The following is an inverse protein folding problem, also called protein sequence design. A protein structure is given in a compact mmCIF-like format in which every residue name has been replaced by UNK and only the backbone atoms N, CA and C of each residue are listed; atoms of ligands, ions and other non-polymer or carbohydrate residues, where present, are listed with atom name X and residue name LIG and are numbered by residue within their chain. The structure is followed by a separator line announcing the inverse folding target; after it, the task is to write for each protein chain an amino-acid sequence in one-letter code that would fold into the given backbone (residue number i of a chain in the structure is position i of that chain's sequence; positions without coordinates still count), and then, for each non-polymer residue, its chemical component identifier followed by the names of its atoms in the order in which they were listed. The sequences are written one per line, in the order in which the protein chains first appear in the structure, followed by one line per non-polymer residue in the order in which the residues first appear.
data_IF_718148424514
#
_entry.id   IF_718148424514
#
_cell.length_a   1.000
_cell.length_b   1.000
_cell.length_c   1.000
_cell.angle_alpha   90.00
_cell.angle_beta   90.00
_cell.angle_gamma   90.00
#
_symmetry.space_group_name_H-M   'P 1'
#
loop_
_entity.id
_entity.type
_entity.pdbx_description
1 polymer ?
#
# COMPACT_ATOMS: atom_id res chain seq x y z
N UNK A 1 -8.79 23.50 0.41
CA UNK A 1 -7.81 22.45 -0.30
C UNK A 1 -8.24 21.14 -0.71
N UNK A 2 -9.26 20.97 0.28
CA UNK A 2 -10.15 19.18 0.17
C UNK A 2 -10.57 18.96 -1.71
N UNK A 3 -12.28 19.98 -1.71
CA UNK A 3 -12.41 20.50 -2.73
C UNK A 3 -11.39 20.58 -3.88
N UNK A 4 -10.30 21.43 -3.56
CA UNK A 4 -9.22 21.74 -4.52
C UNK A 4 -8.82 20.09 -5.36
N UNK A 5 -8.24 19.01 -4.09
CA UNK A 5 -8.20 18.30 -4.97
C UNK A 5 -9.10 17.35 -5.25
N UNK A 6 -9.53 17.38 -4.86
CA UNK A 6 -11.10 16.55 -5.63
C UNK A 6 -10.83 16.87 -6.73
N UNK A 7 -11.45 18.02 -6.87
CA UNK A 7 -11.67 18.19 -8.67
C UNK A 7 -10.20 18.13 -9.22
N UNK A 8 -9.72 18.17 -8.89
CA UNK A 8 -7.95 18.08 -9.62
C UNK A 8 -7.21 16.72 -9.45
N UNK A 9 -7.97 15.55 -9.85
CA UNK A 9 -7.49 13.94 -9.29
C UNK A 9 -6.11 14.03 -9.82
N UNK A 10 -5.04 12.96 -9.41
CA UNK A 10 -4.23 13.01 -9.86
C UNK A 10 -3.27 11.05 -9.09
N UNK A 11 -2.85 10.74 -10.74
CA UNK A 11 -2.66 9.59 -10.23
C UNK A 11 -1.01 9.36 -9.49
N UNK A 12 -0.64 8.34 -8.83
CA UNK A 12 0.28 7.68 -8.51
C UNK A 12 1.37 8.17 -8.60
N UNK A 13 2.33 8.87 -7.71
CA UNK A 13 3.82 9.66 -8.55
C UNK A 13 3.44 11.04 -9.02
N UNK A 14 2.43 11.42 -9.96
CA UNK A 14 1.90 12.88 -10.45
C UNK A 14 1.14 13.66 -9.84
N UNK A 15 1.05 13.55 -8.55
CA UNK A 15 0.19 14.45 -7.43
C UNK A 15 0.33 15.64 -7.41
N UNK A 16 1.06 16.41 -8.28
CA UNK A 16 2.03 17.78 -8.31
C UNK A 16 0.85 18.82 -7.90
N UNK A 17 -0.19 19.06 -7.91
CA UNK A 17 -1.05 19.88 -7.41
C UNK A 17 -1.99 19.37 -6.12
N UNK A 18 -2.08 18.71 -5.85
CA UNK A 18 -2.22 18.07 -4.64
C UNK A 18 -0.97 18.24 -3.40
N UNK A 19 0.12 17.90 -3.58
CA UNK A 19 1.13 18.09 -2.93
C UNK A 19 1.35 19.80 -2.66
N UNK A 20 1.34 20.54 -4.05
CA UNK A 20 1.66 22.25 -3.99
C UNK A 20 0.47 22.62 -2.91
N UNK A 21 -1.33 22.58 -3.19
CA UNK A 21 -2.12 22.99 -2.71
C UNK A 21 -2.10 22.49 -1.14
N UNK A 22 -1.36 21.27 -0.63
CA UNK A 22 -1.00 21.14 1.24
C UNK A 22 0.28 21.86 1.20
N UNK A 23 1.37 21.63 0.55
CA UNK A 23 2.36 22.29 1.03
C UNK A 23 2.41 24.12 1.24
N UNK A 24 1.76 24.94 0.20
CA UNK A 24 1.28 26.15 0.45
C UNK A 24 0.51 26.44 1.70
N UNK A 25 -0.97 25.37 1.65
CA UNK A 25 -1.63 25.47 3.39
C UNK A 25 -0.16 25.45 4.14
N UNK A 26 0.38 24.60 4.12
CA UNK A 26 1.69 24.22 5.03
C UNK A 26 2.39 25.29 5.73
N UNK A 27 2.74 26.21 4.75
CA UNK A 27 3.83 27.01 4.82
C UNK A 27 3.09 28.23 5.04
N UNK A 28 1.81 28.53 4.78
CA UNK A 28 1.13 29.76 5.03
C UNK A 28 0.75 29.65 7.04
N UNK A 29 1.08 27.99 7.57
CA UNK A 29 0.52 28.39 8.48
C UNK A 29 2.22 28.18 9.63
N UNK A 30 3.44 28.61 8.67
CA UNK A 30 4.72 28.53 9.62
C UNK A 30 5.21 27.07 9.33
N UNK A 31 5.24 26.53 8.92
CA UNK A 31 5.50 25.25 8.81
C UNK A 31 6.40 25.37 7.85
N UNK A 32 8.05 25.03 7.79
CA UNK A 32 9.30 24.47 6.89
C UNK A 32 9.03 23.64 6.25
N UNK A 33 8.57 24.01 5.07
CA UNK A 33 8.40 22.60 4.14
C UNK A 33 9.74 22.00 3.37
N UNK A 34 9.89 20.87 2.95
CA UNK A 34 10.43 20.16 2.14
C UNK A 34 9.94 19.25 1.32
N UNK A 35 9.98 19.48 -0.73
CA UNK A 35 9.24 18.63 -1.52
C UNK A 35 10.41 17.48 -2.21
N UNK A 36 9.58 17.10 -2.52
CA UNK A 36 10.53 15.63 -3.14
C UNK A 36 11.45 14.89 -2.38
N UNK A 37 11.03 14.45 -0.88
CA UNK A 37 11.62 14.20 -0.15
C UNK A 37 11.60 12.31 -0.68
N UNK A 38 12.45 11.31 -0.74
CA UNK A 38 12.65 10.19 -0.81
C UNK A 38 12.58 9.94 -2.24
N UNK A 39 13.02 10.61 -3.26
CA UNK A 39 13.51 10.60 -4.84
C UNK A 39 11.77 10.49 -4.88
N UNK A 40 11.02 10.75 -4.39
CA UNK A 40 9.27 10.58 -5.18
C UNK A 40 9.35 12.16 -5.06
N UNK A 41 9.54 13.09 -6.31
CA UNK A 41 9.02 14.38 -7.14
C UNK A 41 7.74 15.05 -5.89
N UNK A 42 6.69 14.22 -5.95
CA UNK A 42 5.46 14.42 -5.02
C UNK A 42 4.91 14.18 -3.69
N UNK A 43 6.13 13.97 -3.08
CA UNK A 43 6.28 13.59 -1.65
C UNK A 43 6.84 15.15 -1.09
N UNK A 44 6.29 15.19 -0.05
CA UNK A 44 7.10 16.27 1.17
C UNK A 44 6.86 15.78 2.69
N UNK A 45 7.76 16.46 3.32
CA UNK A 45 8.10 16.84 4.64
C UNK A 45 7.79 18.65 5.45
N UNK A 46 6.75 18.65 6.02
CA UNK A 46 6.27 19.89 6.64
C UNK A 46 6.28 19.88 8.09
N UNK A 47 7.66 20.07 8.00
CA UNK A 47 8.08 20.53 10.12
C UNK A 47 7.67 21.46 10.34
N UNK A 48 7.23 21.84 12.00
CA UNK A 48 7.33 22.64 13.32
C UNK A 48 8.09 22.28 14.21
N UNK A 49 9.37 22.98 14.85
CA UNK A 49 9.50 22.72 15.76
C UNK A 49 9.28 23.34 17.15
N UNK A 50 9.11 23.17 18.02
CA UNK A 50 9.03 23.91 18.98
C UNK A 50 10.29 24.69 19.94
N UNK A 51 11.27 24.14 19.00
CA UNK A 51 12.74 24.99 19.92
C UNK A 51 12.66 24.42 21.37
N UNK A 52 11.64 23.22 21.96
CA UNK A 52 11.94 22.46 23.39
C UNK A 52 11.95 21.29 23.41
N UNK A 53 12.72 20.44 24.08
CA UNK A 53 12.89 19.44 24.16
C UNK A 53 11.80 18.34 24.17
N UNK A 54 11.47 17.47 23.17
CA UNK A 54 9.99 16.77 23.50
C UNK A 54 9.91 15.49 22.42
N UNK A 55 8.82 14.85 22.27
CA UNK A 55 8.81 13.76 21.44
C UNK A 55 8.50 14.54 20.14
N UNK A 56 9.15 13.64 18.84
CA UNK A 56 8.76 13.87 17.38
C UNK A 56 7.91 12.96 16.94
N UNK A 57 6.89 13.77 16.59
CA UNK A 57 5.51 13.10 15.76
C UNK A 57 5.21 13.44 14.84
N UNK A 58 4.70 12.17 13.76
CA UNK A 58 4.14 12.68 12.61
C UNK A 58 2.98 12.22 12.11
N UNK A 59 2.48 12.84 11.40
CA UNK A 59 0.80 13.09 10.38
C UNK A 59 0.91 12.42 9.24
N UNK A 60 0.21 11.28 9.02
CA UNK A 60 0.54 11.14 7.22
C UNK A 60 -0.53 11.23 6.70
N UNK A 61 -0.47 12.09 5.42
CA UNK A 61 -1.27 12.32 4.34
C UNK A 61 -1.20 11.81 2.84
N UNK A 62 -2.42 10.83 2.48
CA UNK A 62 -2.04 10.73 0.97
C UNK A 62 -3.53 11.44 0.44
N UNK A 63 -2.76 11.49 -0.97
CA UNK A 63 -3.50 12.65 -1.54
C UNK A 63 -3.71 12.21 -3.40
N UNK A 64 -3.39 10.59 -3.79
CA UNK A 64 -3.60 10.49 -4.87
C UNK A 64 -4.66 9.40 -5.26
N UNK A 65 -4.92 9.57 -6.23
CA UNK A 65 -6.66 8.93 -6.73
C UNK A 65 -6.06 7.48 -7.63
N UNK A 66 -7.27 7.29 -7.54
CA UNK A 66 -8.06 5.68 -8.68
C UNK A 66 -8.07 6.31 -9.95
N UNK A 67 -7.54 5.54 -11.35
CA UNK A 67 -8.02 5.48 -12.47
C UNK A 67 -9.49 5.66 -12.44
N UNK A 68 -9.90 6.53 -13.47
CA UNK A 68 -11.61 6.61 -13.87
C UNK A 68 -12.46 6.56 -12.58
N UNK A 69 -12.63 6.40 -11.92
CA UNK A 69 -12.64 6.97 -10.30
C UNK A 69 -12.64 7.97 -9.33
N UNK A 70 -11.34 8.56 -9.83
CA UNK A 70 -11.10 9.71 -8.81
C UNK A 70 -11.13 9.58 -7.50
N UNK A 71 -11.16 10.23 -7.15
CA UNK A 71 -10.93 10.26 -5.16
C UNK A 71 -11.83 9.18 -4.07
N UNK A 72 -12.13 7.91 -4.94
CA UNK A 72 -13.12 7.16 -4.59
C UNK A 72 -12.61 6.41 -3.47
N UNK A 73 -11.30 6.42 -2.86
CA UNK A 73 -10.51 5.98 -1.51
C UNK A 73 -10.77 7.52 -0.54
N UNK A 74 -10.84 8.37 -0.61
CA UNK A 74 -10.94 9.58 -0.05
C UNK A 74 -9.96 10.25 0.18
N UNK A 75 -8.63 10.27 -0.34
CA UNK A 75 -7.37 10.68 -0.10
C UNK A 75 -6.87 12.12 0.11
N UNK A 76 -7.95 12.72 -0.98
CA UNK A 76 -8.37 14.44 -0.72
C UNK A 76 -8.47 14.91 1.02
N UNK A 77 -9.01 13.91 1.36
CA UNK A 77 -10.16 13.95 3.02
C UNK A 77 -8.64 13.33 3.71
N UNK A 78 -7.63 12.52 3.52
CA UNK A 78 -6.89 11.98 3.93
C UNK A 78 -5.82 12.87 3.77
N UNK A 79 -5.16 13.13 2.86
CA UNK A 79 -4.19 14.65 3.04
C UNK A 79 -4.46 16.11 3.69
N UNK A 80 -5.31 16.54 3.44
CA UNK A 80 -6.42 17.52 4.11
C UNK A 80 -6.47 17.51 5.84
N UNK A 81 -6.73 16.20 6.07
CA UNK A 81 -6.81 16.10 7.53
C UNK A 81 -5.38 16.22 8.27
N UNK A 82 -4.51 15.35 7.82
CA UNK A 82 -3.43 15.52 8.07
C UNK A 82 -2.45 16.94 8.38
N UNK A 83 -2.96 17.86 7.20
CA UNK A 83 -2.68 19.45 7.54
C UNK A 83 -3.19 19.74 8.13
N UNK A 84 -4.83 19.87 8.34
CA UNK A 84 -5.43 20.51 9.11
C UNK A 84 -5.29 20.37 10.73
N UNK A 85 -4.97 18.95 11.17
CA UNK A 85 -4.66 18.61 12.56
C UNK A 85 -3.07 18.78 12.43
N UNK A 86 -2.20 19.01 11.80
CA UNK A 86 -0.51 19.16 11.80
C UNK A 86 -0.88 20.96 12.51
N UNK A 87 -1.61 22.35 11.63
CA UNK A 87 -2.18 23.40 11.99
C UNK A 87 -2.47 23.51 13.15
N UNK A 88 -3.76 22.74 13.60
CA UNK A 88 -4.06 22.60 14.94
C UNK A 88 -3.09 22.40 16.27
N UNK A 89 -2.76 21.50 15.84
CA UNK A 89 -1.47 20.55 16.63
C UNK A 89 -0.55 21.56 17.01
N UNK A 90 -0.20 22.51 15.88
CA UNK A 90 0.99 23.45 16.11
C UNK A 90 0.21 24.55 16.90
N UNK A 91 -0.79 25.66 17.21
CA UNK A 91 -1.32 26.53 17.72
C UNK A 91 -1.27 26.06 18.94
N UNK A 92 -1.89 24.73 18.88
CA UNK A 92 -1.79 24.17 21.14
C UNK A 92 -0.50 24.01 21.11
N UNK A 93 0.39 23.52 21.01
CA UNK A 93 1.49 23.53 21.47
C UNK A 93 2.44 24.59 21.57
N UNK A 94 1.78 25.67 20.60
CA UNK A 94 2.57 26.92 20.94
C UNK A 94 2.01 27.64 22.27
N UNK A 95 0.57 27.33 22.57
CA UNK A 95 -0.24 27.95 23.14
C UNK A 95 -0.39 27.78 24.59
N UNK A 96 0.28 26.23 24.67
CA UNK A 96 0.44 25.20 25.72
C UNK A 96 2.05 25.34 26.18
N UNK A 97 2.82 25.88 25.68
CA UNK A 97 4.50 25.33 25.65
C UNK A 97 4.85 24.29 25.77
N UNK A 98 4.09 23.08 24.80
CA UNK A 98 4.30 21.51 24.32
C UNK A 98 5.64 21.72 23.64
N UNK A 99 6.51 20.84 24.11
CA UNK A 99 7.93 20.72 23.35
C UNK A 99 8.03 19.65 22.36
N UNK A 100 8.78 19.77 21.48
CA UNK A 100 8.64 18.52 20.56
C UNK A 100 8.61 19.31 19.31
N UNK A 101 8.71 17.78 18.19
CA UNK A 101 9.07 18.23 16.91
C UNK A 101 7.31 17.91 16.27
N UNK A 102 6.66 18.33 15.33
CA UNK A 102 5.81 17.99 14.56
C UNK A 102 5.93 18.18 13.42
N UNK A 103 5.49 16.59 12.64
CA UNK A 103 6.00 16.65 11.00
C UNK A 103 4.56 16.06 10.33
N UNK A 104 4.25 16.67 9.31
CA UNK A 104 3.10 16.54 8.26
C UNK A 104 3.78 15.76 7.46
N UNK A 105 3.75 14.52 6.90
CA UNK A 105 4.05 14.00 5.59
C UNK A 105 3.23 13.85 4.89
N UNK A 106 3.48 14.32 3.59
CA UNK A 106 2.53 13.82 2.29
C UNK A 106 3.40 12.66 1.32
N UNK A 107 2.73 11.78 1.52
CA UNK A 107 2.81 10.22 1.23
C UNK A 107 2.03 10.05 0.11
N UNK A 108 2.44 10.26 -1.38
CA UNK A 108 1.86 9.48 -2.56
C UNK A 108 1.58 8.47 -2.75
N UNK A 109 1.50 8.24 -3.76
CA UNK A 109 1.25 6.35 -4.53
C UNK A 109 0.20 5.57 -3.75
N UNK A 110 -0.21 5.73 -2.66
CA UNK A 110 -0.94 4.34 -1.65
C UNK A 110 -1.47 3.46 -2.48
N UNK A 111 -2.48 3.78 -3.38
CA UNK A 111 -3.10 3.11 -4.89
C UNK A 111 -1.82 2.02 -4.93
N UNK A 112 -1.06 2.66 -6.04
CA UNK A 112 -0.21 1.83 -6.79
C UNK A 112 1.70 2.82 -6.49
N UNK A 113 2.43 1.87 -6.05
CA UNK A 113 3.42 2.19 -5.89
C UNK A 113 4.06 2.23 -4.42
N UNK A 114 3.30 2.11 -3.35
CA UNK A 114 3.40 2.00 -2.30
C UNK A 114 4.23 3.06 -1.66
N UNK A 115 4.21 4.55 -1.50
CA UNK A 115 4.70 5.36 -1.47
C UNK A 115 5.50 5.76 0.05
N UNK A 116 4.89 5.22 0.83
CA UNK A 116 5.18 5.15 2.41
C UNK A 116 6.07 4.02 2.53
N UNK A 117 5.85 2.53 1.93
CA UNK A 117 7.26 1.51 1.45
C UNK A 117 8.77 2.06 1.35
N UNK A 118 8.49 3.00 -0.02
CA UNK A 118 9.94 3.74 -0.45
C UNK A 118 9.94 4.55 0.55
N UNK A 119 9.71 5.72 1.42
CA UNK A 119 10.10 6.16 2.44
C UNK A 119 10.43 5.70 3.69
N UNK A 120 10.45 4.38 3.89
CA UNK A 120 10.64 3.31 5.14
C UNK A 120 11.97 3.27 4.28
N UNK A 121 12.07 2.76 2.99
CA UNK A 121 13.34 2.92 2.66
C UNK A 121 14.55 3.43 2.42
N UNK A 122 13.89 4.76 2.48
CA UNK A 122 14.66 5.68 2.52
C UNK A 122 15.22 6.66 4.02
N UNK A 123 14.66 6.08 4.85
CA UNK A 123 14.82 6.51 6.40
C UNK A 123 14.08 7.41 7.32
N UNK A 124 12.85 8.10 6.07
CA UNK A 124 12.13 9.33 6.32
C UNK A 124 11.74 8.87 7.57
N UNK A 125 11.23 7.43 8.52
CA UNK A 125 10.46 7.81 9.70
C UNK A 125 11.67 7.45 10.59
N UNK A 126 12.86 7.65 10.48
CA UNK A 126 13.84 7.57 11.39
C UNK A 126 13.63 8.60 12.06
N UNK A 127 13.76 8.55 14.03
CA UNK A 127 13.79 9.43 15.34
C UNK A 127 12.40 10.25 15.05
N UNK A 128 11.59 8.99 14.24
CA UNK A 128 10.47 9.42 14.98
C UNK A 128 9.13 8.80 15.46
N UNK A 129 9.06 9.05 16.57
CA UNK A 129 8.25 8.82 18.28
C UNK A 129 7.08 8.07 17.85
N UNK A 130 5.91 8.45 17.34
CA UNK A 130 5.07 8.36 16.51
C UNK A 130 4.69 8.92 15.26
N UNK A 131 3.56 7.84 14.47
CA UNK A 131 3.32 8.26 13.30
C UNK A 131 1.77 8.03 13.37
N UNK A 132 0.86 8.64 12.79
CA UNK A 132 -0.44 8.88 12.44
C UNK A 132 -1.06 8.70 11.67
N UNK A 133 -2.10 8.33 10.84
CA UNK A 133 -3.06 8.63 9.72
C UNK A 133 -4.38 7.95 9.80
N UNK A 134 -5.14 9.04 9.69
CA UNK A 134 -6.86 8.87 9.79
C UNK A 134 -7.18 8.77 8.26
N UNK A 135 -8.22 7.60 8.14
CA UNK A 135 -8.50 7.14 6.83
C UNK A 135 -10.46 7.84 6.49
N UNK A 136 -11.44 8.14 5.66
CA UNK A 136 -12.38 7.65 6.09
C UNK A 136 -12.56 6.47 5.66
N UNK A 137 -13.83 5.86 6.06
CA UNK A 137 -14.75 4.51 5.70
C UNK A 137 -15.95 4.60 5.99
N UNK A 138 -16.57 3.74 5.27
CA UNK A 138 -18.20 3.56 6.25
C UNK A 138 -18.26 3.14 7.28
N UNK A 139 -17.55 3.00 7.94
CA UNK A 139 -17.84 2.51 9.80
C UNK A 139 -16.23 3.61 10.36
N UNK A 140 -16.15 3.95 11.39
CA UNK A 140 -15.57 4.36 12.33
C UNK A 140 -14.84 3.28 13.18
N UNK A 141 -13.55 2.57 12.98
CA UNK A 141 -12.36 1.80 13.83
C UNK A 141 -11.62 2.42 14.55
N UNK A 142 -11.36 2.68 15.92
CA UNK A 142 -9.90 2.31 16.19
C UNK A 142 -8.69 2.00 16.02
N UNK A 143 -8.74 0.64 15.72
CA UNK A 143 -8.14 -0.49 15.32
C UNK A 143 -8.63 -1.24 14.22
N UNK A 144 -7.83 -1.32 13.51
CA UNK A 144 -7.92 -2.42 11.97
C UNK A 144 -6.98 -3.08 11.57
N UNK A 145 -6.43 -4.28 10.98
CA UNK A 145 -6.02 -5.07 10.43
C UNK A 145 -5.97 -4.88 8.55
N UNK A 146 -4.55 -5.53 8.37
CA UNK A 146 -4.31 -5.29 6.84
C UNK A 146 -3.78 -6.52 6.74
N UNK A 147 -3.79 -6.69 5.43
CA UNK A 147 -3.23 -8.05 4.44
C UNK A 147 -1.55 -7.43 4.03
N UNK A 148 -0.66 -7.94 4.15
CA UNK A 148 0.78 -7.98 3.70
C UNK A 148 0.29 -8.63 2.31
N UNK A 149 1.28 -7.96 1.41
CA UNK A 149 1.04 -8.39 -0.02
C UNK A 149 2.52 -8.01 -0.75
N UNK A 150 2.49 -8.76 -1.82
CA UNK A 150 3.59 -8.70 -2.92
C UNK A 150 3.00 -9.37 -3.91
N UNK A 151 3.48 -8.83 -5.32
CA UNK A 151 3.09 -8.92 -6.72
C UNK A 151 4.45 -9.12 -7.31
N UNK A 152 4.13 -10.75 -7.66
CA UNK A 152 5.08 -11.26 -8.64
C UNK A 152 5.21 -11.40 -9.88
N UNK A 153 5.87 -11.28 -11.18
CA UNK A 153 5.64 -11.81 -12.45
C UNK A 153 6.72 -12.98 -12.70
N UNK A 154 6.16 -13.86 -13.43
CA UNK A 154 6.90 -15.13 -13.60
C UNK A 154 7.37 -15.23 -14.96
N UNK A 155 8.58 -15.01 -16.01
CA UNK A 155 8.76 -15.05 -17.56
C UNK A 155 9.47 -16.68 -17.83
N UNK A 156 8.53 -17.51 -18.10
CA UNK A 156 8.80 -18.97 -18.60
C UNK A 156 9.37 -18.36 -19.87
N UNK A 157 10.92 -18.80 -20.60
CA UNK A 157 11.59 -18.96 -21.72
C UNK A 157 11.51 -20.58 -22.01
N UNK A 158 11.00 -19.90 -23.55
CA UNK A 158 11.43 -21.94 -23.66
C UNK A 158 12.10 -21.91 -25.27
N UNK A 159 11.70 -22.86 -25.94
CA UNK A 159 12.36 -23.28 -27.56
C UNK A 159 11.01 -23.09 -28.38
N UNK A 160 11.01 -22.20 -29.45
CA UNK A 160 10.07 -22.03 -30.46
C UNK A 160 10.36 -23.51 -31.54
N UNK A 161 8.90 -23.95 -31.99
CA UNK A 161 9.25 -24.77 -33.01
C UNK A 161 8.31 -25.05 -34.09
N UNK A 162 7.77 -25.48 -35.09
CA UNK A 162 6.74 -25.53 -35.59
C UNK A 162 5.62 -26.91 -34.52
N UNK A 163 4.73 -26.66 -34.52
CA UNK A 163 3.59 -27.59 -33.93
C UNK A 163 3.43 -28.93 -34.40
N UNK A 164 3.17 -28.43 -35.44
CA UNK A 164 3.10 -29.73 -36.26
C UNK A 164 4.17 -30.88 -36.34
N UNK A 165 4.80 -29.84 -37.33
CA UNK A 165 5.79 -30.94 -38.08
C UNK A 165 7.35 -31.00 -37.23
N UNK A 166 8.12 -30.52 -36.25
CA UNK A 166 8.77 -31.21 -34.90
C UNK A 166 8.53 -29.88 -33.46
N UNK A 167 7.18 -30.88 -33.08
CA UNK A 167 7.37 -30.12 -31.69
C UNK A 167 8.21 -30.86 -30.59
N UNK A 168 8.81 -31.85 -31.18
CA UNK A 168 9.91 -32.72 -30.38
C UNK A 168 11.44 -31.79 -29.94
N UNK A 169 11.00 -30.67 -31.25
CA UNK A 169 12.63 -29.74 -31.07
C UNK A 169 12.65 -28.41 -30.36
N UNK A 170 10.64 -28.41 -29.60
CA UNK A 170 10.82 -26.82 -28.84
C UNK A 170 10.76 -27.37 -27.52
N UNK A 171 10.18 -26.49 -26.73
CA UNK A 171 10.19 -26.49 -25.27
C UNK A 171 8.94 -25.34 -25.11
N UNK A 172 8.12 -25.42 -24.67
CA UNK A 172 7.04 -24.71 -24.39
C UNK A 172 6.53 -24.04 -23.33
N UNK A 173 7.27 -23.05 -23.08
CA UNK A 173 7.06 -21.76 -22.08
C UNK A 173 5.30 -21.84 -21.02
N UNK A 174 4.36 -21.61 -22.47
CA UNK A 174 3.14 -21.66 -21.76
C UNK A 174 2.43 -23.42 -21.10
N UNK A 175 3.49 -23.85 -21.63
CA UNK A 175 2.90 -25.39 -20.46
C UNK A 175 3.68 -25.07 -19.48
N UNK A 176 4.83 -24.54 -19.52
CA UNK A 176 5.48 -24.54 -18.01
C UNK A 176 4.60 -23.03 -17.44
N UNK A 177 4.32 -21.91 -17.72
CA UNK A 177 2.94 -21.31 -17.15
C UNK A 177 1.95 -22.12 -16.23
N UNK A 178 1.06 -22.81 -17.40
CA UNK A 178 0.15 -23.79 -16.99
C UNK A 178 0.36 -24.95 -15.86
N UNK A 179 1.22 -25.67 -15.92
CA UNK A 179 1.72 -26.78 -14.78
C UNK A 179 1.98 -25.64 -13.59
N UNK A 180 2.46 -24.63 -13.19
CA UNK A 180 2.92 -23.41 -12.25
C UNK A 180 1.19 -23.20 -11.86
N UNK A 181 0.61 -22.81 -12.32
CA UNK A 181 -0.96 -22.93 -12.44
C UNK A 181 -1.29 -23.97 -11.32
N UNK A 182 -1.42 -25.39 -11.86
CA UNK A 182 -1.81 -26.03 -11.60
C UNK A 182 -1.07 -26.71 -9.89
N UNK A 183 0.07 -26.41 -9.22
CA UNK A 183 0.82 -26.29 -8.64
C UNK A 183 0.77 -25.54 -7.48
N UNK A 184 0.75 -23.91 -8.12
CA UNK A 184 -0.09 -23.33 -6.90
C UNK A 184 -1.24 -23.74 -6.68
N UNK A 185 -2.12 -24.13 -7.17
CA UNK A 185 -3.72 -24.34 -6.98
C UNK A 185 -3.81 -25.57 -6.15
N UNK A 186 -2.62 -26.78 -5.78
CA UNK A 186 -1.92 -27.83 -5.16
C UNK A 186 -1.67 -27.33 -3.88
N UNK A 187 -0.43 -26.45 -3.83
CA UNK A 187 -0.42 -26.10 -2.47
C UNK A 187 -1.56 -25.14 -1.63
N UNK A 188 -2.60 -24.71 -2.06
CA UNK A 188 -3.74 -23.90 -1.50
C UNK A 188 -4.12 -24.70 -0.39
N UNK A 189 -4.47 -26.08 -0.25
CA UNK A 189 -4.62 -26.82 0.73
C UNK A 189 -3.86 -26.77 2.07
N UNK A 190 -2.57 -25.98 1.56
CA UNK A 190 -1.34 -26.25 2.69
C UNK A 190 -0.98 -24.73 3.33
N UNK A 191 -1.43 -23.60 2.71
CA UNK A 191 -1.33 -22.29 3.43
C UNK A 191 -2.64 -22.14 4.82
N UNK A 192 -1.99 -21.48 5.32
CA UNK A 192 -2.81 -21.06 6.69
C UNK A 192 -3.78 -20.40 6.29
N UNK A 193 -5.03 -20.39 6.67
CA UNK A 193 -6.65 -19.41 6.68
C UNK A 193 -5.96 -18.07 6.71
N UNK A 194 -6.82 -17.23 6.05
CA UNK A 194 -6.80 -15.74 5.55
C UNK A 194 -5.26 -15.44 4.45
N UNK A 195 -5.18 -16.23 4.09
CA UNK A 195 -4.42 -16.18 3.24
C UNK A 195 -5.11 -16.22 1.08
N UNK A 196 -4.20 -15.36 0.47
CA UNK A 196 -4.47 -15.25 -0.44
C UNK A 196 -3.94 -15.72 -1.77
N UNK A 197 -3.84 -16.14 -3.01
CA UNK A 197 -2.82 -16.14 -4.05
C UNK A 197 -3.60 -16.00 -5.27
N UNK A 198 -3.83 -15.28 -5.99
CA UNK A 198 -4.27 -14.67 -7.33
C UNK A 198 -3.15 -14.56 -7.85
N UNK A 199 -3.56 -14.85 -9.66
CA UNK A 199 -2.52 -14.89 -10.89
C UNK A 199 -3.57 -15.18 -11.68
N UNK A 200 -3.41 -14.57 -13.00
CA UNK A 200 -3.09 -13.99 -14.18
C UNK A 200 -2.38 -14.62 -15.52
N UNK A 201 -2.16 -15.35 -16.46
CA UNK A 201 -1.78 -15.10 -17.45
C UNK A 201 -1.31 -13.74 -18.01
N UNK A 202 -0.46 -12.81 -18.24
CA UNK A 202 -0.60 -11.72 -19.09
C UNK A 202 0.00 -12.27 -20.55
N UNK A 203 0.69 -13.32 -20.79
CA UNK A 203 1.11 -13.42 -22.24
C UNK A 203 1.35 -14.96 -22.11
N UNK A 204 0.84 -15.42 -23.15
CA UNK A 204 0.40 -17.24 -23.50
C UNK A 204 0.78 -17.60 -25.05
N UNK A 205 1.65 -16.40 -25.61
CA UNK A 205 2.30 -16.78 -27.24
C UNK A 205 1.23 -16.34 -27.68
N UNK A 206 1.63 -16.16 -29.34
CA UNK A 206 2.12 -15.38 -30.22
C UNK A 206 1.07 -16.27 -31.51
N UNK A 207 1.05 -17.67 -31.73
CA UNK A 207 0.10 -18.11 -32.69
C UNK A 207 -0.08 -20.00 -31.94
N UNK A 208 -0.86 -20.42 -32.97
CA UNK A 208 -1.40 -21.37 -32.32
C UNK A 208 -0.49 -22.79 -32.80
N UNK A 209 0.17 -22.67 -34.26
CA UNK A 209 0.97 -23.49 -34.99
C UNK A 209 2.50 -23.52 -34.56
N UNK A 210 2.74 -22.61 -33.65
CA UNK A 210 4.25 -22.21 -33.42
C UNK A 210 4.09 -22.80 -31.95
N UNK A 211 5.25 -23.77 -31.36
CA UNK A 211 5.43 -23.92 -29.70
C UNK A 211 6.24 -22.50 -28.95
N UNK A 212 5.22 -22.04 -27.82
CA UNK A 212 5.44 -20.92 -27.43
C UNK A 212 6.60 -20.55 -26.88
N UNK A 213 7.49 -20.01 -26.95
CA UNK A 213 9.15 -19.39 -26.52
C UNK A 213 8.81 -18.69 -25.49
N UNK A 214 7.93 -17.65 -24.99
CA UNK A 214 7.74 -16.96 -23.86
C UNK A 214 6.18 -17.25 -23.75
N UNK A 215 6.50 -17.19 -22.34
CA UNK A 215 4.58 -16.84 -21.56
C UNK A 215 5.21 -16.18 -20.28
N UNK A 216 4.39 -15.09 -19.36
CA UNK A 216 4.05 -15.04 -18.47
C UNK A 216 3.06 -15.05 -17.96
N UNK A 217 3.32 -15.14 -16.32
CA UNK A 217 2.14 -14.85 -15.57
C UNK A 217 2.15 -14.28 -14.41
N UNK A 218 1.38 -12.91 -13.71
CA UNK A 218 1.42 -12.36 -12.48
C UNK A 218 0.62 -12.95 -11.64
N UNK A 219 1.16 -13.21 -10.44
CA UNK A 219 0.93 -13.49 -9.06
C UNK A 219 0.74 -12.72 -7.78
N UNK A 220 -0.74 -11.80 -7.08
CA UNK A 220 -0.52 -11.44 -5.79
C UNK A 220 -0.58 -12.33 -4.91
N UNK A 221 0.19 -12.06 -3.65
CA UNK A 221 0.33 -13.08 -2.79
C UNK A 221 -0.03 -12.34 -1.16
N UNK A 222 -0.96 -12.50 -0.89
CA UNK A 222 -1.50 -12.05 0.73
C UNK A 222 -1.53 -12.92 1.92
N UNK A 223 -0.90 -12.24 3.18
CA UNK A 223 -1.49 -13.19 3.90
C UNK A 223 -1.32 -11.64 5.02
N UNK A 224 -2.25 -12.53 6.44
CA UNK A 224 -2.15 -11.26 7.61
C UNK A 224 -0.78 -11.32 8.57
N UNK A 225 0.10 -12.20 8.21
CA UNK A 225 1.63 -11.66 8.16
C UNK A 225 2.00 -11.87 7.48
N UNK A 226 3.42 -10.61 7.20
CA UNK A 226 4.17 -10.44 6.56
C UNK A 226 5.38 -11.69 6.28
N UNK A 227 6.30 -11.98 7.19
CA UNK A 227 7.13 -13.48 7.31
C UNK A 227 5.99 -14.37 7.01
N UNK A 228 5.18 -14.98 7.19
CA UNK A 228 4.59 -16.43 6.62
C UNK A 228 3.58 -15.94 5.28
N UNK A 229 3.55 -14.43 4.99
CA UNK A 229 3.09 -14.18 3.16
C UNK A 229 4.72 -14.64 2.37
N UNK A 230 6.02 -14.29 3.07
CA UNK A 230 7.32 -14.57 2.50
C UNK A 230 7.70 -16.06 2.40
N UNK A 231 7.41 -17.05 3.25
CA UNK A 231 7.08 -18.59 3.41
C UNK A 231 6.24 -19.11 2.10
N UNK A 232 5.08 -18.29 1.77
CA UNK A 232 4.05 -18.60 0.74
C UNK A 232 4.73 -18.50 -0.27
N UNK A 233 5.60 -16.84 -0.44
CA UNK A 233 6.82 -16.59 -1.90
C UNK A 233 7.20 -17.87 -2.14
N UNK A 234 8.16 -18.10 -1.12
CA UNK A 234 9.27 -19.21 -1.30
C UNK A 234 8.92 -20.79 -2.03
N UNK A 235 7.15 -21.01 -1.26
CA UNK A 235 6.54 -22.17 -2.10
C UNK A 235 6.28 -21.86 -3.27
N UNK A 236 5.76 -20.34 -3.64
CA UNK A 236 5.40 -20.32 -5.06
C UNK A 236 6.45 -20.41 -6.27
N UNK A 237 7.85 -19.97 -5.64
CA UNK A 237 8.93 -19.79 -6.13
C UNK A 237 9.38 -21.42 -6.65
N UNK A 238 9.50 -22.23 -5.89
CA UNK A 238 9.24 -23.37 -5.99
C UNK A 238 8.56 -24.35 -6.66
N UNK A 239 6.73 -23.91 -7.18
CA UNK A 239 6.27 -24.39 -8.04
C UNK A 239 6.95 -23.98 -9.18
N UNK A 240 7.41 -22.37 -9.47
CA UNK A 240 7.79 -21.83 -10.78
C UNK A 240 8.68 -22.90 -11.31
N UNK A 241 10.04 -23.06 -10.22
CA UNK A 241 11.19 -24.31 -10.94
C UNK A 241 10.95 -25.23 -11.23
N UNK A 242 9.55 -26.28 -10.51
CA UNK A 242 9.38 -27.21 -10.78
C UNK A 242 8.59 -27.51 -11.92
N UNK A 243 7.70 -26.32 -12.17
CA UNK A 243 7.44 -26.22 -13.66
C UNK A 243 7.78 -25.85 -14.32
N UNK A 244 9.19 -25.34 -14.25
CA UNK A 244 10.06 -24.75 -15.24
C UNK A 244 10.71 -26.45 -15.45
N UNK A 245 11.68 -26.79 -14.90
CA UNK A 245 11.96 -28.20 -14.95
C UNK A 245 11.51 -29.48 -15.77
N UNK A 246 10.02 -29.49 -15.39
CA UNK A 246 9.30 -30.14 -15.95
C UNK A 246 8.67 -30.36 -17.35
N UNK A 247 8.89 -28.84 -18.27
CA UNK A 247 8.75 -28.50 -19.10
C UNK A 247 9.81 -28.04 -20.26
N UNK A 248 11.32 -28.29 -19.50
CA UNK A 248 12.14 -27.41 -20.02
C UNK A 248 12.45 -26.70 -20.39
N UNK A 249 11.87 -25.94 -19.59
CA UNK A 249 11.59 -24.32 -19.67
C UNK A 249 12.65 -23.59 -18.69
N UNK A 250 13.48 -22.60 -18.91
CA UNK A 250 14.18 -21.54 -17.81
C UNK A 250 12.83 -20.58 -17.55
N UNK A 251 13.06 -19.95 -15.81
CA UNK A 251 12.09 -19.38 -14.83
C UNK A 251 12.84 -18.19 -14.75
N UNK A 252 12.65 -17.08 -14.91
CA UNK A 252 12.65 -15.62 -14.34
C UNK A 252 11.84 -15.23 -13.43
N UNK A 253 11.86 -14.45 -12.25
CA UNK A 253 10.98 -13.40 -11.49
C UNK A 253 11.72 -12.01 -11.24
N UNK A 254 10.32 -11.50 -11.14
CA UNK A 254 10.36 -9.88 -10.89
C UNK A 254 9.62 -9.29 -10.10
N UNK A 255 10.17 -9.35 -9.12
CA UNK A 255 8.68 -8.20 -8.55
C UNK A 255 8.61 -6.82 -8.91
N UNK A 256 7.07 -6.86 -9.37
CA UNK A 256 5.82 -6.05 -9.75
C UNK A 256 5.87 -4.28 -8.72
N UNK A 257 5.49 -4.74 -8.02
CA UNK A 257 5.24 -3.72 -7.16
C UNK A 257 6.38 -3.43 -6.01
N UNK A 258 6.02 -2.19 -4.87
CA UNK A 258 7.22 -2.73 -3.47
C UNK A 258 6.35 -3.57 -2.88
N UNK A 259 6.95 -4.19 -1.41
CA UNK A 259 6.62 -5.26 -0.92
C UNK A 259 5.26 -4.56 0.50
N UNK A 260 3.93 -4.52 0.24
CA UNK A 260 3.37 -3.61 1.50
C UNK A 260 3.42 -5.08 2.71
N UNK A 261 3.57 -4.72 3.60
CA UNK A 261 3.26 -5.65 5.03
C UNK A 261 2.34 -5.56 5.75
N UNK A 262 2.13 -6.10 6.30
CA UNK A 262 0.68 -6.22 7.38
C UNK A 262 0.63 -5.10 8.40
N UNK A 263 -0.48 -4.40 8.76
CA UNK A 263 -1.21 -3.12 9.78
C UNK A 263 -0.44 -3.81 10.87
N UNK A 264 0.50 -3.29 12.16
CA UNK A 264 0.94 -3.47 13.43
C UNK A 264 0.25 -2.52 14.02
N UNK A 265 -0.54 -2.24 14.22
CA UNK A 265 -1.67 -0.51 14.84
C UNK A 265 -0.82 -0.82 16.69
N UNK A 266 -0.35 0.25 17.10
CA UNK A 266 0.24 0.84 18.17
C UNK A 266 -0.45 0.49 19.48
N UNK A 267 -0.78 -0.21 20.33
CA UNK A 267 -1.56 -0.45 21.11
C UNK A 267 -2.06 0.84 21.62
N UNK A 268 -0.81 1.85 22.63
CA UNK A 268 -0.83 2.99 22.97
C UNK A 268 -1.88 3.81 22.14
N UNK A 269 -1.66 4.12 21.27
CA UNK A 269 -2.25 5.27 20.15
C UNK A 269 -3.60 3.99 19.85
N UNK A 270 -4.01 2.99 19.82
CA UNK A 270 -5.09 2.75 19.32
C UNK A 270 -6.11 2.90 20.66
N UNK A 271 -5.81 2.78 21.66
CA UNK A 271 -6.18 3.42 23.30
C UNK A 271 -6.38 5.26 22.89
N UNK A 272 -5.62 6.02 22.43
CA UNK A 272 -5.61 7.26 22.44
C UNK A 272 -7.35 7.83 21.61
N UNK A 273 -6.81 6.82 20.76
CA UNK A 273 -8.08 7.22 19.47
C UNK A 273 -9.07 6.82 19.75
N UNK A 274 -9.94 5.49 20.55
CA UNK A 274 -10.80 5.25 21.32
C UNK A 274 -11.28 6.30 22.02
N UNK A 275 -10.75 6.71 23.15
CA UNK A 275 -10.76 8.22 24.18
C UNK A 275 -10.98 9.00 23.00
N UNK A 276 -10.07 9.53 21.98
CA UNK A 276 -10.84 10.46 21.77
C UNK A 276 -11.88 10.33 20.86
N UNK A 277 -12.64 9.40 20.20
CA UNK A 277 -13.61 8.99 19.32
C UNK A 277 -15.05 9.09 20.88
N UNK A 278 -14.64 8.26 21.81
CA UNK A 278 -15.59 8.54 23.05
C UNK A 278 -16.01 9.87 23.45
N UNK A 279 -14.90 11.14 23.40
CA UNK A 279 -14.92 12.09 23.72
C UNK A 279 -15.82 13.04 23.29
N UNK A 280 -15.55 13.18 21.82
CA UNK A 280 -16.08 13.57 20.55
C UNK A 280 -17.61 13.26 20.74
N UNK A 281 -17.91 11.88 21.34
CA UNK A 281 -19.05 11.15 20.86
C UNK A 281 -19.46 9.91 19.21
N UNK A 282 -18.41 10.13 19.11
CA UNK A 282 -18.14 9.21 17.55
C UNK A 282 -18.08 7.45 17.87
N UNK A 283 -19.29 7.14 17.18
CA UNK A 283 -19.55 5.74 17.79
C UNK A 283 -18.62 5.10 16.47
N UNK A 284 -18.12 3.86 17.35
CA UNK A 284 -16.91 3.02 16.41
C UNK A 284 -17.37 1.69 16.77
N UNK A 285 -16.97 0.72 15.71
CA UNK A 285 -16.93 -0.53 15.78
C UNK A 285 -15.34 -1.15 15.76
N UNK A 286 -15.64 -2.31 16.39
CA UNK A 286 -14.36 -3.62 16.65
C UNK A 286 -14.16 -3.79 15.21
N UNK A 287 -13.19 -4.51 14.51
CA UNK A 287 -12.75 -5.11 13.30
C UNK A 287 -13.71 -6.55 13.49
N UNK A 288 -14.26 -7.04 12.44
CA UNK A 288 -14.26 -8.40 11.77
C UNK A 288 -14.27 -8.88 10.97
N UNK A 289 -13.53 -9.83 11.11
CA UNK A 289 -12.46 -11.01 10.57
C UNK A 289 -13.20 -11.47 9.49
N UNK A 290 -14.68 -11.56 9.29
CA UNK A 290 -15.39 -11.75 8.18
C UNK A 290 -15.91 -10.84 7.34
N UNK A 291 -15.39 -9.57 7.70
CA UNK A 291 -15.67 -8.60 6.56
C UNK A 291 -14.24 -8.51 5.94
N UNK A 292 -14.53 -8.02 4.82
CA UNK A 292 -13.31 -7.84 3.30
C UNK A 292 -11.94 -6.93 3.88
N UNK A 293 -10.92 -7.54 4.05
CA UNK A 293 -9.65 -6.99 4.43
C UNK A 293 -8.97 -6.26 3.61
N UNK A 294 -8.52 -5.06 3.42
CA UNK A 294 -7.43 -4.53 2.43
C UNK A 294 -6.08 -4.76 2.57
N UNK A 295 -5.34 -3.85 2.00
CA UNK A 295 -3.95 -3.83 2.18
C UNK A 295 -3.50 -2.29 2.19
N UNK A 296 -2.29 -1.57 2.78
CA UNK A 296 -2.26 -0.29 3.00
C UNK A 296 -0.63 -0.39 3.19
N UNK A 297 0.09 0.61 2.67
CA UNK A 297 1.55 0.62 3.23
C UNK A 297 1.67 1.42 4.12
N UNK A 298 1.30 2.19 5.04
CA UNK A 298 0.94 2.31 6.41
C UNK A 298 1.49 0.71 7.00
N UNK A 299 1.34 0.09 6.96
CA UNK A 299 1.53 -1.74 7.35
C UNK A 299 3.65 -1.13 7.40
N UNK A 300 4.13 -0.74 6.35
CA UNK A 300 5.62 -0.96 6.38
C UNK A 300 5.96 0.49 7.28
N UNK A 301 5.51 1.47 8.08
CA UNK A 301 6.01 2.13 8.56
C UNK A 301 5.33 1.67 10.21
N UNK A 302 3.88 1.03 10.16
CA UNK A 302 4.19 0.31 11.76
C UNK A 302 5.31 -0.72 11.89
N UNK A 303 5.70 -1.47 10.87
CA UNK A 303 6.99 -1.90 11.61
C UNK A 303 7.89 -1.57 11.74
N UNK A 304 8.44 -0.41 11.60
CA UNK A 304 9.61 0.12 12.14
C UNK A 304 9.28 1.05 13.52
N UNK A 305 8.26 1.80 13.45
CA UNK A 305 7.74 2.45 14.27
C UNK A 305 6.53 2.53 15.08
N UNK A 306 6.57 2.88 16.10
CA UNK A 306 4.78 3.40 16.51
C UNK A 306 3.96 3.91 15.89
N UNK A 307 3.52 3.17 15.19
CA UNK A 307 2.06 4.03 14.67
C UNK A 307 0.77 3.28 14.07
N UNK A 308 0.13 4.55 13.90
CA UNK A 308 -1.56 3.99 13.65
C UNK A 308 -2.31 4.20 12.31
N UNK A 309 -2.99 3.41 11.72
CA UNK A 309 -4.21 3.69 10.83
C UNK A 309 -5.12 3.13 11.39
N UNK A 310 -5.98 4.66 11.64
CA UNK A 310 -7.46 4.64 12.06
C UNK A 310 -8.91 5.07 11.06
N UNK A 311 -10.02 4.48 11.33
CA UNK A 311 -11.03 4.66 10.39
C UNK A 311 -11.64 5.55 11.34
N UNK A 312 -12.17 6.78 10.02
CA UNK A 312 -13.24 7.23 10.36
C UNK A 312 -14.25 7.19 9.39
N UNK A 313 -15.96 7.24 9.64
CA UNK A 313 -17.18 7.25 9.02
C UNK A 313 -17.24 8.07 8.43
N UNK A 314 -17.26 8.39 6.98
CA UNK A 314 -17.70 9.44 6.45
C UNK A 314 -19.25 9.46 6.04
N UNK A 315 -19.83 8.28 5.60
CA UNK A 315 -21.09 7.75 5.02
C UNK A 315 -21.31 6.03 5.16
N UNK A 316 -22.42 5.96 5.40
CA UNK A 316 -22.88 4.60 5.67
C UNK A 316 -23.17 3.93 4.47
N UNK A 317 -22.80 2.57 4.62
CA UNK A 317 -22.44 1.48 3.03
C UNK A 317 -22.54 2.34 1.78
N UNK A 318 -21.76 2.72 2.48
CA UNK A 318 -21.04 3.45 0.28
C UNK A 318 -19.24 3.01 1.01
N UNK A 319 -18.81 1.60 -0.09
CA UNK A 319 -17.82 1.31 0.18
C UNK A 319 -16.82 2.26 -0.74
N UNK A 320 -15.81 1.98 -0.08
CA UNK A 320 -14.36 2.14 -1.13
C UNK A 320 -14.14 1.92 -2.09
N UNK A 321 -13.45 2.75 -3.73
CA UNK A 321 -13.05 2.54 -4.44
C UNK A 321 -14.58 1.98 -5.44
N UNK A 322 -15.69 3.37 -5.21
CA UNK A 322 -16.83 3.18 -5.95
C UNK A 322 -16.97 5.05 -5.93
N UNK A 323 -17.95 5.43 -6.86
CA UNK A 323 -17.93 6.45 -7.43
C UNK A 323 -19.11 7.28 -6.62
N UNK A 324 -19.60 6.70 -5.28
CA UNK A 324 -20.58 7.15 -4.61
C UNK A 324 -19.74 7.63 -3.42
N UNK A 325 -18.79 7.38 -2.96
CA UNK A 325 -17.84 6.91 -2.38
C UNK A 325 -16.90 8.58 -2.28
#
# INVERSE_FOLDING_TARGET
VSDYIFANPELAFKEYKSQEALCKLLESHGFVVKRGIAEMPTSFEAVFDSGKPGKTVALMGEYDCLPEIGHGCGHNLIGTSAAGAGIVLKEVMEKHEIGGVLKVLGTPAEEKGSGKAIMVRHGVFEGIDAALLMHPCDESMPDDISFAAITLEFTFKGKPAHAAACPWKGANALSGVQLMFHAVDMMRLHFKDYSRVHGIITEGGVAHNTITDEAKAVFNIRSLEYDYMMEMVDAIRDCAKGAAIATRTEVEERQVDEVVKDVRNDKKLVQYVRKNMDFIGEEYIERDLTQGIGSTDVGNVTHEIPAIQFYVKLKEHVGTHTKEF
#
